data_IF_533089479755
#
_entry.id   IF_533089479755
#
_cell.length_a   1.000
_cell.length_b   1.000
_cell.length_c   1.000
_cell.angle_alpha   90.00
_cell.angle_beta   90.00
_cell.angle_gamma   90.00
#
_symmetry.space_group_name_H-M   'P 1'
#
loop_
_entity.id
_entity.type
_entity.pdbx_description
1 polymer ?
#
# COMPACT_ATOMS: atom_id res chain seq x y z
N UNK A 1 6.02 63.49 -18.47
CA UNK A 1 6.22 62.70 -17.33
C UNK A 1 6.75 61.21 -17.55
N UNK A 2 7.75 60.81 -17.05
CA UNK A 2 8.30 59.15 -17.13
C UNK A 2 7.99 58.64 -18.20
N UNK A 3 9.33 57.86 -19.10
CA UNK A 3 9.74 56.59 -18.38
C UNK A 3 8.85 55.43 -19.03
N UNK A 4 9.60 53.90 -19.51
CA UNK A 4 10.58 53.47 -19.69
C UNK A 4 10.33 52.71 -20.86
N UNK A 5 11.01 52.53 -21.59
CA UNK A 5 11.79 51.32 -22.39
C UNK A 5 12.05 50.42 -21.71
N UNK A 6 11.39 48.52 -22.40
CA UNK A 6 12.33 47.93 -21.98
C UNK A 6 11.84 46.67 -23.28
N UNK A 7 12.40 46.64 -24.44
CA UNK A 7 12.45 45.31 -25.27
C UNK A 7 13.34 44.30 -24.96
N UNK A 8 12.62 42.97 -24.62
CA UNK A 8 13.38 41.68 -25.10
C UNK A 8 12.16 40.61 -24.42
N UNK A 9 11.38 39.97 -25.90
CA UNK A 9 12.21 38.83 -26.26
C UNK A 9 11.64 37.81 -25.98
N UNK A 10 11.47 36.33 -26.90
CA UNK A 10 11.48 35.25 -26.50
C UNK A 10 9.89 34.91 -26.72
N UNK A 11 9.87 33.56 -27.57
CA UNK A 11 9.21 32.15 -27.12
C UNK A 11 7.67 32.13 -27.34
N UNK A 12 7.47 32.43 -28.46
CA UNK A 12 6.56 31.54 -29.11
C UNK A 12 6.95 30.05 -29.58
N UNK A 13 7.12 29.17 -28.36
CA UNK A 13 6.86 27.59 -28.54
C UNK A 13 5.90 26.91 -29.13
N UNK A 14 6.06 26.15 -30.41
CA UNK A 14 5.36 25.66 -31.26
C UNK A 14 3.84 24.79 -30.09
N UNK A 15 2.92 24.58 -30.20
CA UNK A 15 2.19 24.08 -29.96
C UNK A 15 2.48 22.32 -30.15
N UNK A 16 2.95 22.19 -28.98
CA UNK A 16 3.53 20.62 -28.71
C UNK A 16 2.14 19.62 -29.14
N UNK A 17 2.07 18.71 -30.12
CA UNK A 17 0.98 17.81 -30.58
C UNK A 17 0.23 17.07 -29.06
N UNK A 18 0.76 17.07 -28.14
CA UNK A 18 0.69 16.02 -26.86
C UNK A 18 -0.80 16.77 -26.58
N UNK A 19 -1.89 17.67 -26.67
CA UNK A 19 -3.01 17.83 -26.55
C UNK A 19 -3.99 17.22 -27.01
N UNK A 20 -3.87 16.35 -26.36
CA UNK A 20 -4.77 15.01 -26.19
C UNK A 20 -4.23 13.24 -25.73
N UNK A 21 -4.17 13.47 -24.64
CA UNK A 21 -4.48 12.15 -23.88
C UNK A 21 -4.95 12.77 -22.46
N UNK A 22 -6.14 12.95 -22.45
CA UNK A 22 -6.98 11.98 -22.09
C UNK A 22 -6.13 10.55 -21.58
N UNK A 23 -5.35 11.10 -20.49
CA UNK A 23 -3.65 9.88 -19.55
C UNK A 23 -5.33 9.25 -18.58
N UNK A 24 -6.06 8.60 -18.62
CA UNK A 24 -6.40 7.48 -17.78
C UNK A 24 -5.10 7.30 -17.47
N UNK A 25 -4.14 7.41 -16.37
CA UNK A 25 -3.08 7.00 -15.89
C UNK A 25 -3.88 6.03 -15.17
N UNK A 26 -3.76 4.79 -15.10
CA UNK A 26 -4.13 3.13 -15.18
C UNK A 26 -4.36 3.18 -13.75
N UNK A 27 -5.47 2.82 -13.59
CA UNK A 27 -6.39 2.94 -11.69
C UNK A 27 -4.71 1.56 -11.09
N UNK A 28 -4.35 1.16 -11.78
CA UNK A 28 -3.31 0.33 -11.56
C UNK A 28 -2.18 1.15 -11.35
N UNK A 29 -1.60 2.32 -11.95
CA UNK A 29 -0.48 2.70 -11.77
C UNK A 29 -0.80 3.99 -10.53
N UNK A 30 -1.84 4.41 -10.46
CA UNK A 30 -2.44 4.55 -8.99
C UNK A 30 -2.20 3.36 -8.11
N UNK A 31 -2.67 3.60 -7.19
CA UNK A 31 -2.77 2.31 -6.59
C UNK A 31 -1.29 1.36 -6.19
N UNK A 32 -0.30 1.31 -7.16
CA UNK A 32 0.77 1.15 -7.04
C UNK A 32 1.56 1.56 -6.17
N UNK A 33 1.90 3.16 -6.74
CA UNK A 33 2.62 3.95 -5.35
C UNK A 33 2.01 3.95 -4.20
N UNK A 34 0.90 4.01 -4.17
CA UNK A 34 -0.18 3.17 -2.87
C UNK A 34 0.59 2.37 -1.82
N UNK A 35 1.03 1.17 -3.07
CA UNK A 35 1.44 -0.09 -2.03
C UNK A 35 2.46 0.08 -1.87
N UNK A 36 3.72 0.62 -2.59
CA UNK A 36 4.95 1.19 -2.32
C UNK A 36 4.88 2.02 -1.00
N UNK A 37 4.05 3.44 -1.00
CA UNK A 37 4.39 3.79 0.48
C UNK A 37 3.79 2.73 1.54
N UNK A 38 2.71 2.27 1.27
CA UNK A 38 2.33 0.98 2.50
C UNK A 38 3.56 0.53 2.76
N UNK A 39 4.10 -0.22 1.97
CA UNK A 39 5.01 -1.25 2.17
C UNK A 39 6.66 -0.41 2.75
N UNK A 40 6.68 0.56 2.12
CA UNK A 40 7.58 1.28 3.26
C UNK A 40 7.44 1.27 4.43
N UNK A 41 6.31 2.33 4.64
CA UNK A 41 5.40 2.35 5.82
C UNK A 41 5.84 1.48 7.29
N UNK A 42 5.23 0.25 6.73
CA UNK A 42 5.37 -1.42 7.29
C UNK A 42 6.15 -1.85 7.65
N UNK A 43 7.45 -2.25 6.95
CA UNK A 43 9.19 -2.30 7.04
C UNK A 43 9.63 -1.17 8.09
N UNK A 44 9.41 0.13 7.65
CA UNK A 44 10.58 0.84 8.40
C UNK A 44 10.25 1.05 9.85
N UNK A 45 8.52 1.12 10.55
CA UNK A 45 7.59 1.39 11.26
C UNK A 45 7.11 0.24 12.82
N UNK A 46 7.28 -0.61 11.53
CA UNK A 46 5.91 -1.89 12.13
C UNK A 46 6.37 -3.10 11.56
N UNK A 47 7.93 -3.62 12.26
CA UNK A 47 8.40 -4.84 11.73
C UNK A 47 7.49 -6.14 12.44
N UNK A 48 6.73 -6.02 13.07
CA UNK A 48 6.00 -7.43 14.09
C UNK A 48 4.58 -7.00 13.32
N UNK A 49 4.38 -5.93 11.88
CA UNK A 49 2.75 -6.05 11.40
C UNK A 49 1.98 -5.17 12.17
N UNK A 50 1.03 -4.67 11.22
CA UNK A 50 -0.17 -3.36 11.86
C UNK A 50 -1.23 -4.01 11.79
N UNK A 51 -2.43 -3.41 12.81
CA UNK A 51 -3.61 -3.43 12.13
C UNK A 51 -4.10 -2.63 10.80
N UNK A 52 -5.05 -3.15 9.84
CA UNK A 52 -5.10 -2.25 8.91
C UNK A 52 -5.76 -1.13 9.54
N UNK A 53 -6.54 -1.01 10.37
CA UNK A 53 -7.10 0.32 10.65
C UNK A 53 -6.30 1.31 11.97
N UNK A 54 -4.90 0.80 12.08
CA UNK A 54 -3.86 1.92 12.45
C UNK A 54 -3.28 1.99 11.57
N UNK A 55 -2.57 1.08 10.15
CA UNK A 55 -1.97 1.16 9.04
C UNK A 55 -2.99 2.69 8.53
N UNK A 56 -4.17 2.40 8.06
CA UNK A 56 -4.62 3.51 7.16
C UNK A 56 -4.88 4.90 8.08
N UNK A 57 -4.84 4.99 9.38
CA UNK A 57 -4.58 6.09 10.14
C UNK A 57 -3.11 6.74 10.23
N UNK A 58 -2.12 5.52 10.20
CA UNK A 58 -0.77 6.52 9.88
C UNK A 58 -0.58 6.89 8.48
N UNK A 59 -1.33 6.10 7.56
CA UNK A 59 -0.83 6.66 6.54
C UNK A 59 -1.81 7.53 6.27
N UNK A 60 -2.87 8.32 6.12
CA UNK A 60 -3.63 9.42 6.53
C UNK A 60 -2.52 10.55 6.76
N UNK A 61 -2.38 10.06 8.26
CA UNK A 61 -1.42 11.54 9.18
C UNK A 61 0.14 11.84 8.20
N UNK A 62 0.58 10.53 7.72
CA UNK A 62 1.82 10.85 7.11
C UNK A 62 2.04 11.28 5.99
N UNK A 63 0.88 10.70 5.13
CA UNK A 63 0.99 11.38 3.56
C UNK A 63 -0.25 12.25 2.76
N UNK A 64 -1.17 11.67 3.37
CA UNK A 64 -2.68 12.24 2.92
C UNK A 64 -2.63 13.74 3.31
N UNK A 65 -2.30 13.82 4.71
CA UNK A 65 -2.64 15.47 5.61
C UNK A 65 -1.29 16.30 4.75
N UNK A 66 -0.62 15.41 4.07
CA UNK A 66 0.41 16.14 3.77
C UNK A 66 0.92 16.57 2.43
N UNK A 67 -0.40 15.86 1.71
CA UNK A 67 -0.15 16.34 0.52
C UNK A 67 0.79 15.15 -0.31
N UNK A 68 1.08 14.69 0.36
CA UNK A 68 2.32 13.78 -0.74
C UNK A 68 1.80 11.94 -0.88
N UNK A 69 0.43 12.48 -0.86
CA UNK A 69 0.22 10.84 -1.41
C UNK A 69 -1.80 11.20 -0.94
N UNK A 70 -2.10 9.80 -1.97
CA UNK A 70 -3.76 10.18 -1.92
C UNK A 70 -4.27 9.48 -1.25
N UNK A 71 -5.98 9.72 -1.00
CA UNK A 71 -6.67 8.92 -0.47
C UNK A 71 -6.55 7.42 -0.60
N UNK A 72 -6.87 6.74 0.39
CA UNK A 72 -6.64 4.80 0.49
C UNK A 72 -8.39 4.47 -0.68
N UNK A 73 -8.66 4.33 -1.33
CA UNK A 73 -9.61 3.11 -1.38
C UNK A 73 -10.51 3.08 -1.16
N UNK A 74 -11.61 2.57 -1.10
CA UNK A 74 -12.36 1.71 -0.23
C UNK A 74 -11.87 0.03 0.01
N UNK A 75 -11.49 -0.53 -1.13
CA UNK A 75 -10.99 -1.75 -1.38
C UNK A 75 -9.67 -2.21 -0.93
N UNK A 76 -8.91 -0.99 -0.82
CA UNK A 76 -7.43 -0.71 -0.75
C UNK A 76 -7.12 -2.31 -0.23
N UNK A 77 -7.93 -2.50 1.13
CA UNK A 77 -7.29 -3.90 2.17
C UNK A 77 -7.42 -5.02 1.20
N UNK A 78 -7.75 -5.30 0.24
CA UNK A 78 -8.13 -6.56 -0.61
C UNK A 78 -7.19 -6.42 -1.70
N UNK A 79 -7.09 -5.68 -1.91
CA UNK A 79 -5.61 -5.14 -3.24
C UNK A 79 -4.32 -5.43 -2.62
N UNK A 80 -4.06 -4.52 -1.26
CA UNK A 80 -3.35 -4.76 -0.84
C UNK A 80 -3.03 -6.14 -0.18
N UNK A 81 -3.87 -7.29 0.09
CA UNK A 81 -3.77 -8.52 0.79
C UNK A 81 -4.04 -9.52 -0.37
N UNK A 82 -3.92 -9.19 -1.81
CA UNK A 82 -3.89 -10.20 -2.75
C UNK A 82 -2.07 -9.56 -3.31
N UNK A 83 -1.79 -8.69 -3.34
CA UNK A 83 -0.46 -8.56 -3.39
C UNK A 83 0.38 -8.98 -3.00
N UNK A 84 1.26 -9.46 -3.66
CA UNK A 84 2.36 -10.21 -3.31
C UNK A 84 3.58 -9.88 -2.13
N UNK A 85 3.51 -8.90 -2.50
CA UNK A 85 4.63 -7.87 -1.16
C UNK A 85 4.15 -8.15 0.27
N UNK A 86 3.35 -8.64 0.36
CA UNK A 86 2.54 -8.44 1.57
C UNK A 86 1.45 -9.70 1.98
N UNK A 87 1.51 -9.91 3.84
CA UNK A 87 0.85 -10.89 4.48
C UNK A 87 -0.27 -10.25 4.95
N UNK A 88 -1.18 -10.69 4.65
CA UNK A 88 -2.62 -9.74 5.60
C UNK A 88 -2.96 -11.55 6.27
N UNK A 89 -3.02 -11.04 8.01
CA UNK A 89 -3.59 -12.37 8.71
C UNK A 89 -5.17 -11.95 9.03
N UNK A 90 -5.99 -12.27 9.32
CA UNK A 90 -7.36 -12.61 9.87
C UNK A 90 -7.37 -12.97 10.99
N UNK A 91 -7.54 -12.53 12.59
CA UNK A 91 -7.76 -12.78 13.82
C UNK A 91 -9.29 -12.17 14.23
N UNK A 92 -10.21 -12.94 13.41
CA UNK A 92 -11.53 -12.43 14.08
C UNK A 92 -11.99 -11.22 13.98
N UNK A 93 -12.17 -10.07 13.96
CA UNK A 93 -12.80 -8.57 13.54
C UNK A 93 -11.28 -8.15 13.66
N UNK A 94 -10.22 -8.44 13.47
CA UNK A 94 -8.62 -8.16 13.33
C UNK A 94 -7.94 -8.44 11.98
N UNK A 95 -7.77 -7.44 10.92
CA UNK A 95 -6.56 -7.38 10.16
C UNK A 95 -5.05 -6.92 10.47
N UNK A 96 -4.24 -8.14 10.20
CA UNK A 96 -3.00 -7.56 10.16
C UNK A 96 -2.39 -7.81 9.36
N UNK A 97 -1.15 -6.69 8.97
CA UNK A 97 -0.72 -6.68 7.54
C UNK A 97 0.83 -6.69 8.00
N UNK A 98 1.49 -7.37 7.14
CA UNK A 98 2.89 -7.40 7.45
C UNK A 98 3.45 -7.50 6.07
N UNK A 99 5.17 -7.15 5.79
CA UNK A 99 5.71 -6.97 4.65
C UNK A 99 5.87 -8.54 4.55
N UNK A 100 5.70 -9.20 3.57
CA UNK A 100 6.70 -10.48 3.07
C UNK A 100 8.32 -10.39 3.14
N UNK A 101 9.26 -11.08 4.05
CA UNK A 101 10.32 -10.87 3.80
C UNK A 101 10.54 -12.23 2.04
N UNK A 102 11.59 -11.79 1.31
CA UNK A 102 11.56 -12.25 0.28
C UNK A 102 12.80 -13.77 0.20
N UNK A 103 12.20 -13.88 1.27
CA UNK A 103 13.01 -15.37 1.82
C UNK A 103 12.43 -16.32 2.51
N UNK A 104 10.86 -16.43 2.58
CA UNK A 104 10.03 -17.76 3.09
C UNK A 104 9.25 -18.46 1.71
N UNK A 105 9.57 -19.42 1.48
CA UNK A 105 9.07 -20.09 0.72
C UNK A 105 7.55 -20.52 1.46
N UNK A 106 6.41 -20.64 0.84
CA UNK A 106 5.25 -21.20 1.08
C UNK A 106 5.07 -21.32 2.73
N UNK A 107 4.19 -20.76 3.31
CA UNK A 107 2.89 -20.88 4.25
C UNK A 107 1.77 -20.95 3.35
N UNK A 108 1.77 -22.14 2.17
CA UNK A 108 0.17 -22.41 1.87
C UNK A 108 0.04 -23.30 3.44
N UNK A 109 -1.34 -22.53 3.69
CA UNK A 109 -2.34 -23.24 5.14
C UNK A 109 -2.53 -24.54 4.43
N UNK A 110 -2.27 -25.90 5.33
CA UNK A 110 -2.59 -27.15 4.47
C UNK A 110 -3.63 -27.13 4.94
N UNK A 111 -4.36 -27.93 4.05
CA UNK A 111 -6.24 -28.25 3.46
C UNK A 111 -6.18 -28.59 5.17
N UNK A 112 -7.44 -27.99 5.57
CA UNK A 112 -7.86 -27.98 6.69
C UNK A 112 -8.83 -29.82 7.03
N UNK A 113 -8.22 -30.60 7.44
CA UNK A 113 -8.89 -32.08 7.06
C UNK A 113 -10.46 -31.81 7.85
N UNK A 114 -11.43 -31.41 7.34
CA UNK A 114 -13.00 -31.71 8.27
C UNK A 114 -12.58 -33.14 8.77
N UNK A 115 -12.27 -33.76 10.14
CA UNK A 115 -12.54 -34.57 10.66
C UNK A 115 -13.28 -33.88 12.13
N UNK A 116 -14.14 -34.43 12.22
CA UNK A 116 -15.07 -34.59 13.94
C UNK A 116 -14.34 -35.26 15.03
N UNK A 117 -14.07 -34.30 15.75
CA UNK A 117 -14.96 -34.80 17.40
C UNK A 117 -14.38 -35.86 18.06
N UNK A 118 -13.08 -35.40 18.83
CA UNK A 118 -13.40 -35.75 20.24
C UNK A 118 -12.05 -35.82 20.80
N UNK A 119 -11.28 -35.05 21.87
CA UNK A 119 -10.26 -35.34 22.59
C UNK A 119 -9.15 -34.37 22.67
N UNK A 120 -8.26 -34.19 23.80
CA UNK A 120 -6.84 -33.75 23.83
C UNK A 120 -6.35 -32.53 23.90
N UNK A 121 -6.23 -31.78 24.75
CA UNK A 121 -5.58 -30.80 24.53
C UNK A 121 -4.04 -30.96 24.16
N UNK A 122 -3.73 -30.57 22.58
CA UNK A 122 -2.26 -30.66 22.68
C UNK A 122 -1.63 -28.87 23.21
N UNK A 123 -1.22 -29.01 24.36
CA UNK A 123 -0.78 -27.59 23.90
C UNK A 123 0.36 -27.40 22.91
N UNK A 124 0.09 -26.69 21.66
CA UNK A 124 1.19 -26.97 20.53
C UNK A 124 2.36 -25.30 21.39
N UNK A 125 2.72 -24.90 21.95
CA UNK A 125 4.01 -24.54 22.58
C UNK A 125 4.89 -24.43 20.78
N UNK A 126 4.88 -23.28 20.54
CA UNK A 126 5.49 -22.52 19.26
C UNK A 126 6.62 -21.96 19.70
N UNK A 127 7.58 -22.43 19.69
CA UNK A 127 9.27 -22.28 19.31
C UNK A 127 9.31 -20.95 18.41
N UNK A 128 9.78 -19.90 18.91
CA UNK A 128 10.66 -18.56 17.71
C UNK A 128 11.77 -19.48 18.11
N UNK A 129 12.04 -19.91 16.76
CA UNK A 129 13.79 -20.06 16.86
C UNK A 129 13.85 -19.40 15.40
#
# INVERSE_FOLDING_TARGET
MNTSRFMTSEGLMPSTIFDKGDADMDVSEEMEEVRELLYEMIKKNFPMGVSSSHLAQKYYEEYVSKGLGRELPEDWLVQVAEAEEFEAQTRGPLTILFVRLSNTNSFKRPPIPHTDVKGERVISVYLCT
#
